data_IF_210092820152
#
_entry.id   IF_210092820152
#
_cell.length_a   1.000
_cell.length_b   1.000
_cell.length_c   1.000
_cell.angle_alpha   90.00
_cell.angle_beta   90.00
_cell.angle_gamma   90.00
#
_symmetry.space_group_name_H-M   'P 1'
#
loop_
_entity.id
_entity.type
_entity.pdbx_description
1 polymer ?
#
# COMPACT_ATOMS: atom_id res chain seq x y z
N UNK A 1 -23.55 32.23 5.07
CA UNK A 1 -23.32 30.56 4.93
C UNK A 1 -22.62 30.14 3.86
N UNK A 2 -21.39 29.16 3.93
CA UNK A 2 -20.66 28.62 3.47
C UNK A 2 -21.25 27.14 2.79
N UNK A 3 -21.27 26.82 1.83
CA UNK A 3 -21.87 25.30 1.34
C UNK A 3 -21.31 24.36 1.70
N UNK A 4 -21.49 23.19 1.97
CA UNK A 4 -20.55 22.13 2.07
C UNK A 4 -19.88 21.61 0.97
N UNK A 5 -18.46 21.32 1.29
CA UNK A 5 -17.79 21.10 0.05
C UNK A 5 -17.23 22.79 -0.12
N UNK A 6 -17.78 23.61 -0.17
CA UNK A 6 -17.17 24.75 -0.53
C UNK A 6 -15.72 25.05 0.18
N UNK A 7 -14.85 25.68 -1.19
CA UNK A 7 -13.43 26.42 -0.89
C UNK A 7 -13.45 27.37 0.24
N UNK A 8 -13.20 27.73 1.45
CA UNK A 8 -13.27 28.36 2.49
C UNK A 8 -11.59 28.99 3.38
N UNK A 9 -11.42 30.08 3.41
CA UNK A 9 -10.53 30.14 4.27
C UNK A 9 -10.38 30.19 5.78
N UNK A 10 -9.21 29.34 5.82
CA UNK A 10 -9.11 29.69 7.56
C UNK A 10 -8.20 30.65 8.20
N UNK A 11 -8.92 31.24 9.13
CA UNK A 11 -7.82 32.09 9.51
C UNK A 11 -7.73 31.79 11.09
N UNK A 12 -6.91 32.49 11.79
CA UNK A 12 -6.78 32.32 13.17
C UNK A 12 -7.88 33.53 13.91
N UNK A 13 -7.77 33.38 15.02
CA UNK A 13 -9.04 34.27 16.08
C UNK A 13 -8.28 35.87 15.91
N UNK A 14 -6.59 35.58 15.86
CA UNK A 14 -6.27 36.81 15.27
C UNK A 14 -6.46 37.77 13.55
N UNK A 15 -6.94 37.06 12.69
CA UNK A 15 -7.55 37.29 11.42
C UNK A 15 -6.51 36.87 10.63
N UNK A 16 -4.99 35.80 11.33
CA UNK A 16 -3.82 35.45 10.38
C UNK A 16 -4.89 34.64 9.52
N UNK A 17 -4.23 34.46 8.31
CA UNK A 17 -4.83 33.58 7.42
C UNK A 17 -3.71 32.32 7.33
N UNK A 18 -4.65 31.03 7.18
CA UNK A 18 -3.84 29.68 7.94
C UNK A 18 -3.69 28.59 6.72
N UNK A 19 -4.94 28.77 5.58
CA UNK A 19 -4.91 28.59 4.16
C UNK A 19 -6.19 28.40 4.01
N UNK A 20 -6.32 27.54 2.67
CA UNK A 20 -7.78 27.60 1.78
C UNK A 20 -7.91 25.83 1.74
N UNK A 21 -9.16 25.34 2.08
CA UNK A 21 -9.70 24.09 2.11
C UNK A 21 -10.74 24.08 1.68
N UNK A 22 -11.24 22.91 1.48
CA UNK A 22 -12.61 22.60 1.45
C UNK A 22 -13.45 22.00 2.71
N UNK A 23 -14.66 22.95 2.99
CA UNK A 23 -15.44 22.85 4.21
C UNK A 23 -16.08 20.81 4.28
N UNK A 24 -15.83 20.47 5.15
CA UNK A 24 -17.24 19.37 5.64
C UNK A 24 -17.77 19.63 6.74
N UNK A 25 -19.43 19.40 6.84
CA UNK A 25 -20.41 19.96 7.81
C UNK A 25 -20.40 18.86 8.69
N UNK A 26 -19.93 17.37 7.89
CA UNK A 26 -20.45 16.24 8.04
C UNK A 26 -19.05 15.64 8.91
N UNK A 27 -17.91 15.50 8.49
CA UNK A 27 -16.72 15.18 9.00
C UNK A 27 -16.17 15.96 10.60
N UNK A 28 -15.50 14.99 11.07
CA UNK A 28 -14.48 15.78 12.53
C UNK A 28 -13.76 16.69 11.77
N UNK A 29 -12.87 16.30 10.86
CA UNK A 29 -12.11 17.14 10.12
C UNK A 29 -12.78 18.41 9.53
N UNK A 30 -13.10 19.54 10.17
CA UNK A 30 -14.07 20.64 9.49
C UNK A 30 -13.48 21.01 7.91
N UNK A 31 -12.27 21.24 7.87
CA UNK A 31 -11.51 22.06 7.11
C UNK A 31 -10.56 21.26 6.09
N UNK A 32 -10.29 20.55 5.20
CA UNK A 32 -9.39 19.84 4.32
C UNK A 32 -8.43 21.27 3.46
N UNK A 33 -7.51 21.37 4.24
CA UNK A 33 -6.27 22.46 3.95
C UNK A 33 -5.66 21.79 2.62
N UNK A 34 -6.24 22.78 1.20
CA UNK A 34 -5.34 22.27 0.00
C UNK A 34 -4.19 23.41 -0.25
N UNK A 35 -4.21 24.83 0.14
CA UNK A 35 -3.17 25.93 -0.36
C UNK A 35 -2.82 26.56 1.34
N UNK A 36 -1.89 26.78 1.36
CA UNK A 36 -1.55 27.67 2.79
C UNK A 36 -1.13 29.32 2.03
N UNK A 37 -1.15 29.15 0.58
CA UNK A 37 -0.90 30.23 -0.12
C UNK A 37 -2.11 31.35 -0.39
N UNK A 38 -2.29 32.47 0.13
CA UNK A 38 -2.94 33.24 -0.18
C UNK A 38 -3.32 33.65 -1.40
N UNK A 39 -2.50 33.75 -2.43
CA UNK A 39 -2.15 34.37 -3.64
C UNK A 39 -2.86 33.20 -4.62
N UNK A 40 -3.30 31.84 -3.96
CA UNK A 40 -3.49 30.88 -5.32
C UNK A 40 -5.28 30.99 -5.54
N UNK A 41 -5.02 31.04 -6.97
CA UNK A 41 -6.42 30.39 -7.26
C UNK A 41 -6.57 29.58 -7.91
N UNK A 42 -7.84 28.72 -7.70
CA UNK A 42 -8.28 27.41 -7.79
C UNK A 42 -9.18 27.27 -8.73
N UNK A 43 -8.52 27.57 -9.97
CA UNK A 43 -8.89 27.18 -11.20
C UNK A 43 -8.49 25.81 -11.99
N UNK A 44 -8.82 25.81 -13.31
CA UNK A 44 -8.18 24.44 -13.82
C UNK A 44 -6.59 24.45 -13.74
N UNK A 45 -5.85 25.65 -14.15
CA UNK A 45 -4.50 25.81 -14.40
C UNK A 45 -3.70 25.45 -12.54
N UNK A 46 -4.44 25.73 -12.11
CA UNK A 46 -3.84 25.16 -10.34
C UNK A 46 -4.36 24.00 -10.34
N UNK A 47 -4.98 23.17 -10.73
CA UNK A 47 -5.05 21.81 -10.54
C UNK A 47 -4.37 21.27 -11.43
N UNK A 48 -4.05 21.15 -12.75
CA UNK A 48 -2.94 21.25 -13.44
C UNK A 48 -1.44 21.24 -13.09
N UNK A 49 -1.27 22.37 -12.31
CA UNK A 49 -0.13 22.70 -11.73
C UNK A 49 0.40 21.60 -10.53
N UNK A 50 -0.86 21.18 -9.97
CA UNK A 50 -1.19 20.45 -8.51
C UNK A 50 -0.35 18.71 -9.13
N UNK A 51 -1.04 17.83 -10.40
CA UNK A 51 -1.10 16.90 -11.10
C UNK A 51 0.27 16.87 -11.44
N UNK A 52 0.50 18.00 -12.28
CA UNK A 52 1.91 17.93 -12.37
C UNK A 52 3.51 17.92 -11.19
N UNK A 53 2.73 18.63 -10.26
CA UNK A 53 3.68 17.95 -9.58
C UNK A 53 3.64 16.48 -8.82
N UNK A 54 2.58 16.17 -8.50
CA UNK A 54 2.75 14.82 -8.15
C UNK A 54 3.42 13.96 -9.14
N UNK A 55 2.60 14.21 -10.44
CA UNK A 55 3.79 13.28 -11.50
C UNK A 55 5.07 13.44 -11.74
N UNK A 56 5.58 14.60 -11.64
CA UNK A 56 7.39 15.10 -11.59
C UNK A 56 7.94 14.44 -10.29
N UNK A 57 7.42 13.83 -9.16
CA UNK A 57 7.90 13.96 -8.33
C UNK A 57 8.05 11.98 -8.14
N UNK A 58 6.81 11.45 -8.66
CA UNK A 58 6.96 10.06 -9.27
C UNK A 58 7.90 9.74 -10.13
N UNK A 59 7.91 10.76 -11.39
CA UNK A 59 9.27 10.08 -12.27
C UNK A 59 10.88 10.46 -11.46
N UNK A 60 10.41 11.46 -10.37
CA UNK A 60 12.02 11.50 -9.73
C UNK A 60 12.08 9.94 -8.90
N UNK A 61 11.06 9.85 -8.34
CA UNK A 61 11.54 8.72 -6.81
C UNK A 61 11.17 7.31 -7.27
N UNK A 62 10.29 7.23 -8.67
CA UNK A 62 9.99 5.82 -8.74
C UNK A 62 11.28 4.87 -10.08
N UNK A 63 12.26 5.35 -9.61
CA UNK A 63 13.48 4.75 -10.54
C UNK A 63 13.53 4.12 -11.90
N UNK A 64 12.05 4.94 -12.69
CA UNK A 64 11.46 4.49 -13.97
C UNK A 64 10.75 3.26 -13.98
N UNK A 65 9.95 2.79 -12.47
CA UNK A 65 8.71 2.07 -12.58
C UNK A 65 7.47 3.10 -12.20
N UNK A 66 7.10 3.64 -13.24
CA UNK A 66 6.05 4.43 -12.84
C UNK A 66 4.65 3.97 -13.62
N UNK A 67 4.72 3.10 -14.80
CA UNK A 67 3.87 2.38 -14.79
C UNK A 67 2.66 1.78 -14.10
N UNK A 68 3.10 1.05 -12.71
CA UNK A 68 2.87 0.61 -11.35
C UNK A 68 3.02 1.41 -10.23
N UNK A 69 2.32 2.86 -10.33
CA UNK A 69 2.97 3.38 -8.93
C UNK A 69 1.56 4.13 -8.05
N UNK A 70 1.32 4.62 -6.88
CA UNK A 70 0.88 5.55 -6.37
C UNK A 70 0.53 6.72 -6.85
N UNK A 71 0.07 7.70 -8.09
CA UNK A 71 -0.10 9.08 -8.30
C UNK A 71 -0.26 10.25 -7.43
N UNK A 72 -1.39 9.36 -6.79
CA UNK A 72 -1.77 10.90 -5.98
C UNK A 72 -2.00 10.26 -4.77
N UNK A 73 -1.37 10.36 -3.24
CA UNK A 73 -1.73 10.07 -1.73
C UNK A 73 -1.99 11.12 -0.99
N UNK A 74 -3.66 11.60 -1.55
CA UNK A 74 -4.23 12.44 -0.70
C UNK A 74 -3.43 13.80 0.01
N UNK A 75 -3.40 14.25 1.24
CA UNK A 75 -2.35 15.38 1.83
C UNK A 75 -1.57 15.61 1.36
N UNK A 76 -0.75 14.26 1.56
CA UNK A 76 0.85 13.91 0.89
C UNK A 76 1.22 14.86 -0.35
N UNK A 77 -0.02 15.19 -1.24
CA UNK A 77 0.39 15.71 -2.35
C UNK A 77 -0.99 16.98 -2.71
N UNK A 78 -1.19 17.44 -1.46
CA UNK A 78 -2.02 18.64 -1.23
C UNK A 78 -3.41 17.89 -2.30
N UNK A 79 -3.64 16.82 -2.21
CA UNK A 79 -5.25 16.60 -2.85
C UNK A 79 -5.67 15.94 -1.31
N UNK A 80 -6.23 16.45 -0.52
CA UNK A 80 -7.20 15.18 0.56
C UNK A 80 -7.96 14.48 0.49
N UNK A 81 -7.94 13.67 0.81
CA UNK A 81 -8.79 12.69 0.87
C UNK A 81 -9.12 12.04 -0.84
N UNK A 82 -8.42 12.16 -1.98
CA UNK A 82 -8.08 11.39 -2.61
C UNK A 82 -6.92 10.46 -3.07
N UNK A 83 -7.08 9.60 -3.64
CA UNK A 83 -6.19 8.78 -3.91
C UNK A 83 -5.88 8.43 -5.42
N UNK A 84 -5.31 8.03 -6.21
CA UNK A 84 -5.11 7.40 -7.25
C UNK A 84 -3.83 6.83 -7.62
N UNK A 85 -4.51 5.68 -7.88
CA UNK A 85 -3.06 4.57 -8.29
C UNK A 85 -3.43 4.45 -9.69
N UNK A 86 -1.69 4.10 -10.33
CA UNK A 86 -1.72 3.84 -11.65
C UNK A 86 -1.39 1.97 -12.05
N UNK A 87 -1.91 1.23 -12.88
CA UNK A 87 -1.86 0.21 -13.21
C UNK A 87 -1.66 0.15 -14.71
N UNK A 88 -0.70 0.53 -15.08
CA UNK A 88 -0.26 0.47 -16.50
C UNK A 88 -1.07 1.51 -17.62
N UNK A 89 -1.78 0.87 -18.22
CA UNK A 89 -2.53 1.66 -19.35
C UNK A 89 -4.20 2.38 -18.20
N UNK A 90 -4.26 1.63 -16.81
CA UNK A 90 -5.23 2.15 -15.82
C UNK A 90 -5.32 3.06 -14.93
N UNK A 91 -5.67 3.71 -14.51
CA UNK A 91 -6.34 4.40 -13.47
C UNK A 91 -7.07 4.06 -12.29
N UNK A 92 -7.16 4.04 -11.26
CA UNK A 92 -7.75 3.86 -9.95
C UNK A 92 -8.36 4.76 -9.34
N UNK A 93 -9.20 5.49 -8.82
CA UNK A 93 -9.45 6.56 -7.70
C UNK A 93 -10.08 6.04 -6.68
N UNK A 94 -9.44 6.83 -5.73
CA UNK A 94 -10.81 6.60 -4.61
C UNK A 94 -10.97 7.99 -3.87
N UNK A 95 -11.91 8.45 -3.42
CA UNK A 95 -12.45 10.03 -3.33
C UNK A 95 -13.46 9.97 -2.22
N UNK A 96 -11.83 10.22 -1.11
CA UNK A 96 -12.98 10.34 0.14
C UNK A 96 -13.13 11.40 1.13
N UNK A 97 -13.24 12.19 0.22
CA UNK A 97 -13.77 14.10 0.70
C UNK A 97 -14.76 14.59 0.03
N UNK A 98 -15.57 15.25 0.41
CA UNK A 98 -16.58 15.98 -0.50
C UNK A 98 -15.99 16.98 -1.62
N UNK A 99 -15.29 17.81 -1.30
CA UNK A 99 -14.23 19.05 -2.13
C UNK A 99 -13.93 17.70 -2.94
N UNK A 100 -13.07 16.92 -2.79
CA UNK A 100 -12.10 16.26 -4.05
C UNK A 100 -13.66 15.81 -5.26
N UNK A 101 -14.77 15.35 -4.44
CA UNK A 101 -15.74 14.30 -5.15
C UNK A 101 -16.56 15.62 -5.85
N UNK A 102 -16.93 17.01 -5.26
CA UNK A 102 -16.99 17.96 -6.22
C UNK A 102 -16.64 18.42 -7.66
N UNK A 103 -15.29 18.24 -7.35
CA UNK A 103 -14.08 18.50 -8.60
C UNK A 103 -13.85 17.53 -9.48
N UNK A 104 -14.45 16.47 -9.42
CA UNK A 104 -13.50 15.37 -10.00
C UNK A 104 -13.77 15.23 -11.52
N UNK A 105 -15.02 15.72 -11.98
CA UNK A 105 -15.12 15.91 -13.62
C UNK A 105 -14.39 16.88 -14.29
N UNK A 106 -14.00 17.25 -13.46
CA UNK A 106 -13.12 18.29 -14.02
C UNK A 106 -11.26 18.55 -13.81
N UNK A 107 -10.97 17.05 -12.44
CA UNK A 107 -9.98 16.71 -12.02
C UNK A 107 -9.65 15.66 -12.74
N UNK A 108 -10.28 14.54 -12.60
CA UNK A 108 -9.95 13.42 -13.70
C UNK A 108 -9.72 13.10 -14.89
N UNK A 109 -10.24 14.01 -15.79
CA UNK A 109 -9.80 14.44 -17.56
C UNK A 109 -8.43 14.78 -17.25
N UNK A 110 -8.19 16.07 -16.41
CA UNK A 110 -6.58 16.62 -16.64
C UNK A 110 -5.63 15.91 -15.99
N UNK A 111 -5.96 14.79 -14.64
CA UNK A 111 -4.41 13.96 -14.50
C UNK A 111 -4.80 13.16 -16.02
N UNK A 112 -5.47 12.43 -16.33
CA UNK A 112 -4.94 11.70 -17.64
C UNK A 112 -4.17 13.04 -18.73
N UNK A 113 -4.95 13.83 -19.00
CA UNK A 113 -4.17 15.07 -20.22
C UNK A 113 -2.75 15.17 -19.54
N UNK A 114 -2.29 15.48 -18.39
CA UNK A 114 -1.27 15.57 -17.57
C UNK A 114 0.01 14.43 -18.07
N UNK A 115 -0.80 13.17 -17.75
CA UNK A 115 0.30 12.22 -18.11
C UNK A 115 0.38 11.74 -19.73
N UNK A 116 -0.64 11.87 -20.59
CA UNK A 116 -0.32 11.86 -22.26
C UNK A 116 0.32 12.89 -22.43
N UNK A 117 0.39 14.19 -21.76
CA UNK A 117 1.81 15.08 -22.78
C UNK A 117 2.97 14.45 -22.31
N UNK A 118 3.09 13.48 -21.58
CA UNK A 118 4.59 12.86 -21.39
C UNK A 118 4.63 11.78 -22.12
N UNK A 119 3.57 11.59 -22.82
CA UNK A 119 4.12 10.43 -23.92
C UNK A 119 2.87 8.86 -22.98
N UNK A 120 2.35 8.95 -22.15
CA UNK A 120 1.58 8.36 -21.28
C UNK A 120 0.33 7.38 -21.97
N UNK A 121 0.12 6.37 -21.68
CA UNK A 121 -1.15 5.59 -22.60
C UNK A 121 -1.70 5.63 -21.49
N UNK A 122 -3.25 6.22 -21.32
CA UNK A 122 -4.34 5.85 -19.98
C UNK A 122 -5.66 5.68 -21.31
N UNK A 123 -6.14 3.95 -20.61
CA UNK A 123 -7.07 3.86 -21.99
C UNK A 123 -8.56 4.01 -20.68
N UNK A 124 -8.49 4.43 -19.36
CA UNK A 124 -9.60 4.19 -18.89
C UNK A 124 -9.00 4.80 -17.40
N UNK A 125 -10.09 5.38 -16.44
CA UNK A 125 -10.15 5.24 -15.18
C UNK A 125 -11.32 4.33 -14.51
N UNK A 126 -11.13 3.97 -13.57
CA UNK A 126 -12.25 3.39 -12.25
C UNK A 126 -12.16 3.73 -10.98
N UNK A 127 -13.68 4.23 -10.70
CA UNK A 127 -13.54 4.57 -9.16
C UNK A 127 -13.70 3.20 -8.81
N UNK A 128 -12.82 3.36 -7.26
CA UNK A 128 -12.95 2.36 -5.97
C UNK A 128 -13.31 3.22 -5.34
N UNK A 129 -14.69 3.64 -4.77
CA UNK A 129 -15.90 4.66 -3.61
C UNK A 129 -16.70 3.41 -3.21
N UNK A 130 -16.00 2.27 -2.99
CA UNK A 130 -16.83 1.05 -2.28
C UNK A 130 -16.33 0.90 -1.00
N UNK A 131 -16.27 1.91 -0.30
CA UNK A 131 -15.80 2.08 1.42
C UNK A 131 -16.74 3.01 1.64
N UNK A 132 -16.83 2.30 3.34
CA UNK A 132 -17.42 3.06 4.59
C UNK A 132 -17.13 4.01 4.88
N UNK A 133 -15.73 5.01 4.81
CA UNK A 133 -15.31 5.85 4.97
C UNK A 133 -16.13 7.30 3.99
N UNK A 134 -16.35 7.17 2.98
CA UNK A 134 -17.71 7.51 2.57
C UNK A 134 -18.90 8.35 3.07
N UNK A 135 -19.14 7.85 3.82
CA UNK A 135 -20.89 8.10 4.50
C UNK A 135 -20.16 8.82 5.78
N UNK A 136 -19.14 8.96 6.49
CA UNK A 136 -18.80 9.95 7.27
C UNK A 136 -18.19 11.02 7.02
N UNK A 137 -18.43 11.80 5.39
CA UNK A 137 -18.62 12.88 4.37
C UNK A 137 -19.93 12.78 3.71
N UNK A 138 -20.78 12.19 4.24
CA UNK A 138 -22.12 12.21 3.76
C UNK A 138 -22.28 11.85 2.11
N UNK A 139 -21.46 11.31 1.35
CA UNK A 139 -21.31 10.79 -0.22
C UNK A 139 -21.54 9.23 0.04
N UNK A 140 -22.12 8.56 -0.98
CA UNK A 140 -22.98 7.47 -1.37
C UNK A 140 -21.42 6.32 -1.64
N UNK A 141 -21.72 5.17 -1.57
CA UNK A 141 -20.66 4.12 -2.03
C UNK A 141 -21.13 3.95 -3.13
N UNK A 142 -19.82 3.42 -4.03
CA UNK A 142 -19.85 2.88 -5.19
C UNK A 142 -18.92 2.33 -5.47
N UNK A 143 -18.86 1.55 -7.31
CA UNK A 143 -17.52 1.29 -8.04
C UNK A 143 -18.10 1.50 -9.55
N UNK A 144 -17.29 1.87 -10.20
CA UNK A 144 -17.60 1.97 -11.57
C UNK A 144 -16.23 2.59 -12.51
N UNK A 145 -16.16 2.42 -14.22
CA UNK A 145 -15.46 3.25 -14.56
C UNK A 145 -16.07 4.79 -14.92
N UNK A 146 -15.42 5.55 -14.53
CA UNK A 146 -15.59 7.15 -15.28
C UNK A 146 -14.85 7.21 -16.54
N UNK A 147 -16.56 8.31 -16.84
CA UNK A 147 -16.58 8.62 -18.30
C UNK A 147 -15.82 9.66 -18.63
N UNK A 148 -14.24 8.95 -19.16
CA UNK A 148 -13.22 10.15 -19.69
C UNK A 148 -13.73 10.71 -20.91
N UNK A 149 -13.70 11.81 -21.52
CA UNK A 149 -13.64 12.48 -22.56
C UNK A 149 -13.01 12.14 -23.40
N UNK A 150 -13.91 11.74 -24.67
CA UNK A 150 -13.08 11.64 -25.77
C UNK A 150 -12.64 9.80 -26.19
N UNK A 151 -12.62 9.21 -25.67
CA UNK A 151 -12.22 7.83 -24.95
C UNK A 151 -13.15 6.56 -24.19
N UNK A 152 -13.29 6.10 -24.84
CA UNK A 152 -14.15 4.75 -24.94
C UNK A 152 -13.64 3.84 -23.32
N UNK A 153 -14.90 3.58 -22.92
CA UNK A 153 -15.13 2.37 -21.42
C UNK A 153 -14.05 1.55 -22.07
N UNK A 154 -13.12 1.17 -21.38
CA UNK A 154 -12.32 -0.45 -21.32
C UNK A 154 -13.73 -1.60 -21.27
N UNK A 155 -13.57 -2.94 -22.04
CA UNK A 155 -14.02 -4.00 -21.75
C UNK A 155 -13.63 -4.60 -20.62
N UNK A 156 -12.65 -4.79 -20.33
CA UNK A 156 -12.18 -5.54 -19.22
C UNK A 156 -11.50 -4.56 -17.63
N UNK A 157 -11.72 -4.64 -16.44
CA UNK A 157 -10.98 -4.04 -15.73
C UNK A 157 -10.17 -4.69 -15.06
N UNK A 158 -9.72 -5.84 -15.72
CA UNK A 158 -8.38 -6.76 -15.85
C UNK A 158 -7.22 -5.66 -16.83
N UNK A 159 -6.06 -5.92 -16.11
CA UNK A 159 -4.89 -5.59 -16.73
C UNK A 159 -3.67 -6.18 -15.76
N UNK A 160 -2.59 -5.91 -16.86
CA UNK A 160 -0.91 -6.94 -16.38
C UNK A 160 0.10 -5.50 -15.66
N UNK A 161 0.27 -5.89 -14.85
CA UNK A 161 1.71 -4.74 -14.29
C UNK A 161 2.52 -5.86 -14.47
N UNK A 162 3.67 -4.91 -14.79
CA UNK A 162 5.14 -5.53 -14.14
C UNK A 162 5.62 -4.76 -13.09
N UNK A 163 6.15 -5.22 -12.05
CA UNK A 163 6.84 -4.78 -10.76
C UNK A 163 7.66 -5.29 -10.41
N UNK A 164 9.21 -5.02 -10.26
CA UNK A 164 10.87 -5.48 -10.25
C UNK A 164 10.71 -6.72 -11.13
N UNK A 165 10.46 -6.31 -12.30
CA UNK A 165 10.46 -7.83 -13.32
C UNK A 165 9.40 -8.80 -12.85
N UNK A 166 8.68 -8.94 -12.28
CA UNK A 166 7.30 -9.69 -12.17
C UNK A 166 6.50 -9.29 -12.65
N UNK A 167 5.65 -9.73 -13.66
CA UNK A 167 4.24 -9.93 -13.98
C UNK A 167 3.38 -10.21 -13.23
N UNK A 168 2.60 -9.84 -12.88
CA UNK A 168 0.69 -9.68 -11.99
C UNK A 168 -0.34 -9.01 -12.85
N UNK A 169 -1.28 -10.10 -12.37
CA UNK A 169 -2.33 -9.66 -13.08
C UNK A 169 -3.73 -9.01 -12.09
N UNK A 170 -4.09 -7.48 -12.16
CA UNK A 170 -4.45 -6.80 -11.80
C UNK A 170 -5.67 -6.69 -11.64
N UNK A 171 -7.10 -7.25 -10.93
CA UNK A 171 -8.31 -6.76 -11.08
C UNK A 171 -8.73 -5.88 -10.73
N UNK A 172 -9.12 -4.15 -11.07
CA UNK A 172 -9.14 -3.12 -10.22
C UNK A 172 -10.37 -2.99 -9.88
N UNK A 173 -11.68 -3.55 -9.88
CA UNK A 173 -12.91 -3.84 -9.87
C UNK A 173 -13.06 -4.79 -8.49
N UNK A 174 -12.39 -6.10 -8.47
CA UNK A 174 -12.20 -7.04 -7.40
C UNK A 174 -11.45 -7.11 -6.89
N UNK A 175 -10.42 -6.31 -7.09
CA UNK A 175 -9.00 -6.99 -6.52
C UNK A 175 -9.42 -5.77 -4.92
N UNK A 176 -7.97 -6.17 -3.96
CA UNK A 176 -8.16 -6.18 -2.70
C UNK A 176 -7.70 -4.07 -2.78
N UNK A 177 -8.24 -3.03 -1.80
CA UNK A 177 -7.62 -2.19 -2.09
C UNK A 177 -8.34 -1.05 -3.41
N UNK A 178 -7.20 -1.12 -4.36
CA UNK A 178 -7.26 -0.21 -6.01
C UNK A 178 -7.49 -1.18 -6.65
N UNK A 179 -6.62 -2.56 -6.05
CA UNK A 179 -6.56 -4.25 -7.19
C UNK A 179 -5.13 -4.66 -6.46
N UNK A 180 -3.89 -3.74 -6.02
CA UNK A 180 -2.53 -4.41 -5.87
C UNK A 180 -2.15 -3.37 -4.81
N UNK A 181 -0.91 -4.21 -4.31
CA UNK A 181 -0.42 -3.39 -2.91
C UNK A 181 0.93 -2.52 -3.13
N UNK A 182 0.78 -1.86 -3.65
CA UNK A 182 1.87 -0.36 -4.37
C UNK A 182 3.24 -0.24 -3.36
N UNK A 183 2.50 0.08 -2.13
CA UNK A 183 3.35 0.43 -1.05
C UNK A 183 4.59 -0.55 -0.57
N UNK A 184 4.66 -1.87 -0.90
CA UNK A 184 5.44 -2.30 -0.91
C UNK A 184 6.62 -3.08 -1.67
N UNK A 185 6.20 -2.08 -2.86
CA UNK A 185 7.57 -2.30 -4.18
C UNK A 185 8.97 -3.12 -3.86
N UNK A 186 9.15 -1.48 -2.87
CA UNK A 186 10.44 -1.69 -2.86
C UNK A 186 10.79 -2.26 -1.62
N UNK A 187 10.26 -3.17 -0.89
CA UNK A 187 10.15 -3.70 0.30
C UNK A 187 10.34 -5.69 -0.23
N UNK A 188 9.60 -5.55 -1.40
CA UNK A 188 9.72 -6.87 -1.95
C UNK A 188 11.23 -7.11 -2.65
N UNK A 189 11.43 -6.35 -3.22
CA UNK A 189 12.90 -6.36 -4.13
C UNK A 189 13.96 -6.48 -3.01
N UNK A 190 14.20 -5.59 -1.78
CA UNK A 190 15.09 -5.91 -0.44
C UNK A 190 15.31 -7.45 -0.18
N UNK A 191 13.78 -7.78 -0.22
CA UNK A 191 13.46 -8.95 0.38
C UNK A 191 14.29 -10.44 -0.99
N UNK A 192 14.09 -10.12 -2.50
CA UNK A 192 14.52 -10.78 -3.42
C UNK A 192 15.80 -10.92 -3.47
N UNK A 193 16.42 -9.40 -2.65
CA UNK A 193 18.20 -9.48 -3.12
C UNK A 193 19.03 -10.41 -2.00
N UNK A 194 18.28 -10.82 -1.03
CA UNK A 194 18.58 -11.88 0.00
C UNK A 194 17.92 -13.34 -0.28
N UNK A 195 16.96 -13.69 -1.02
CA UNK A 195 16.17 -14.56 -1.71
C UNK A 195 17.41 -15.61 -2.00
N UNK A 196 18.59 -15.72 -2.89
CA UNK A 196 19.11 -16.37 -3.60
C UNK A 196 19.53 -17.89 -2.69
N UNK A 197 19.37 -18.53 -3.29
CA UNK A 197 19.92 -20.07 -2.44
C UNK A 197 19.08 -20.36 -1.38
N UNK A 198 17.88 -19.65 -0.89
CA UNK A 198 17.65 -20.40 -0.02
C UNK A 198 16.41 -20.45 -0.03
N UNK A 199 15.81 -21.33 0.90
CA UNK A 199 14.45 -22.09 1.21
C UNK A 199 13.63 -20.92 1.61
N UNK A 200 12.16 -20.42 1.13
CA UNK A 200 11.33 -19.05 2.13
C UNK A 200 10.71 -19.63 2.12
N UNK A 201 9.96 -19.35 2.98
CA UNK A 201 8.76 -18.99 4.31
C UNK A 201 7.87 -17.92 3.87
N UNK A 202 7.01 -17.54 2.99
CA UNK A 202 5.96 -16.33 2.83
C UNK A 202 4.84 -16.22 3.42
N UNK A 203 4.89 -15.65 4.36
CA UNK A 203 3.12 -15.85 5.56
C UNK A 203 2.23 -14.64 5.23
N UNK A 204 0.75 -14.39 4.78
CA UNK A 204 0.61 -13.55 4.53
C UNK A 204 0.44 -13.03 3.01
N UNK A 205 0.67 -14.30 2.00
CA UNK A 205 1.48 -14.12 0.70
C UNK A 205 0.53 -13.16 -0.26
N UNK A 206 -1.09 -13.17 0.70
CA UNK A 206 -2.11 -12.58 -0.55
C UNK A 206 -1.87 -13.25 -2.12
N UNK A 207 -1.52 -12.43 -3.02
CA UNK A 207 -1.48 -12.50 -4.80
C UNK A 207 0.01 -13.00 -5.35
N UNK A 208 0.66 -13.32 -4.13
CA UNK A 208 2.09 -14.41 -4.21
C UNK A 208 3.33 -12.80 -4.24
N UNK A 209 2.65 -11.93 -4.20
CA UNK A 209 4.04 -10.62 -4.06
C UNK A 209 5.43 -10.90 -3.51
N UNK A 210 5.43 -11.40 -2.54
CA UNK A 210 6.89 -11.45 -1.38
C UNK A 210 7.18 -12.62 -2.35
N UNK A 211 6.24 -13.57 -2.33
CA UNK A 211 6.89 -15.01 -2.61
C UNK A 211 7.09 -14.66 -4.02
N UNK A 212 7.27 -14.35 -4.95
CA UNK A 212 7.38 -14.10 -6.52
C UNK A 212 7.99 -13.15 -6.48
N UNK A 213 8.67 -12.57 -6.38
CA UNK A 213 10.04 -11.74 -5.80
C UNK A 213 10.92 -12.37 -5.06
N UNK A 214 11.11 -13.30 -4.03
CA UNK A 214 11.76 -14.21 -3.59
C UNK A 214 12.30 -14.97 -5.14
N UNK A 215 11.50 -15.70 -4.92
CA UNK A 215 11.63 -16.63 -6.43
C UNK A 215 12.09 -15.86 -7.69
N UNK A 216 12.07 -15.00 -8.11
CA UNK A 216 12.75 -14.25 -9.01
C UNK A 216 14.07 -13.63 -8.36
N UNK A 217 14.31 -13.49 -7.51
CA UNK A 217 15.54 -13.35 -7.14
C UNK A 217 16.72 -14.64 -6.84
N UNK A 218 15.92 -15.81 -7.09
CA UNK A 218 16.86 -16.91 -6.94
C UNK A 218 16.60 -17.98 -5.68
N UNK A 219 15.96 -17.63 -4.79
CA UNK A 219 15.49 -18.57 -4.48
C UNK A 219 15.49 -20.22 -4.90
N UNK A 220 15.87 -20.98 -3.78
CA UNK A 220 16.05 -22.82 -4.08
C UNK A 220 14.22 -22.92 -4.38
N UNK A 221 13.73 -22.68 -2.97
CA UNK A 221 12.45 -23.12 -3.12
C UNK A 221 11.30 -21.98 -2.17
N UNK A 222 10.48 -21.73 -2.48
CA UNK A 222 9.47 -20.89 -1.82
C UNK A 222 8.16 -21.27 -1.25
N UNK A 223 7.90 -21.75 -0.37
CA UNK A 223 6.45 -21.86 0.35
C UNK A 223 5.57 -20.59 0.46
N UNK A 224 4.55 -20.45 -0.75
CA UNK A 224 3.10 -19.10 -0.59
C UNK A 224 2.18 -19.53 0.79
N UNK A 225 2.05 -18.66 1.54
CA UNK A 225 0.93 -18.92 2.44
C UNK A 225 -0.03 -18.01 2.72
N UNK A 226 -1.16 -18.33 2.57
CA UNK A 226 -2.64 -17.27 2.91
C UNK A 226 -3.64 -18.23 3.42
N UNK A 227 -4.30 -17.72 4.01
CA UNK A 227 -5.66 -18.04 4.93
C UNK A 227 -7.14 -18.58 3.27
N UNK A 228 -6.49 -17.30 2.39
CA UNK A 228 -7.92 -17.30 1.46
C UNK A 228 -7.13 -17.91 -0.11
N UNK A 229 -7.88 -18.84 -0.11
CA UNK A 229 -7.86 -19.87 -1.25
C UNK A 229 -8.42 -19.06 -2.58
N UNK A 230 -8.44 -17.87 -3.12
CA UNK A 230 -8.65 -17.49 -4.15
C UNK A 230 -7.23 -16.26 -3.78
N UNK A 231 -6.64 -15.97 -3.33
CA UNK A 231 -5.52 -15.57 -3.31
C UNK A 231 -4.22 -16.66 -3.44
N UNK A 232 -4.59 -17.36 -2.98
CA UNK A 232 -3.45 -19.09 -3.59
C UNK A 232 -3.75 -19.49 -4.88
N UNK A 233 -4.65 -19.38 -5.50
CA UNK A 233 -5.33 -19.31 -7.00
C UNK A 233 -4.81 -18.74 -7.54
N UNK A 234 -4.84 -17.06 -7.14
CA UNK A 234 -4.46 -15.87 -7.91
C UNK A 234 -2.71 -16.00 -7.55
N UNK A 235 -1.89 -16.23 -6.97
CA UNK A 235 -0.69 -16.91 -6.53
C UNK A 235 0.39 -17.35 -7.50
N UNK A 236 -0.67 -18.97 -7.22
CA UNK A 236 -0.01 -19.72 -8.62
C UNK A 236 -0.20 -19.42 -10.15
N UNK A 237 -1.10 -18.38 -10.28
CA UNK A 237 -1.66 -18.34 -11.63
C UNK A 237 -0.53 -16.72 -12.37
N UNK A 238 -0.28 -16.55 -11.07
CA UNK A 238 1.24 -14.91 -11.27
C UNK A 238 2.27 -16.04 -11.40
N UNK A 239 2.70 -16.97 -10.74
CA UNK A 239 3.56 -17.79 -10.64
C UNK A 239 4.17 -18.37 -12.20
N UNK A 240 3.30 -19.18 -12.56
CA UNK A 240 2.54 -19.84 -13.99
C UNK A 240 3.21 -18.29 -15.32
N UNK A 241 2.20 -17.40 -14.75
CA UNK A 241 2.78 -16.32 -15.21
C UNK A 241 4.30 -15.57 -15.97
N UNK A 242 4.95 -15.94 -14.61
CA UNK A 242 6.11 -15.62 -14.91
C UNK A 242 7.44 -16.56 -14.98
N UNK A 243 7.13 -17.81 -15.00
CA UNK A 243 7.87 -19.39 -15.03
C UNK A 243 8.30 -19.54 -14.05
N UNK A 244 7.71 -19.81 -12.58
CA UNK A 244 8.24 -19.74 -11.22
C UNK A 244 7.62 -21.20 -10.62
N UNK A 245 6.28 -21.62 -11.20
CA UNK A 245 5.90 -22.35 -10.64
C UNK A 245 6.51 -23.17 -10.34
N UNK A 246 7.74 -24.07 -10.93
CA UNK A 246 8.52 -25.14 -10.74
C UNK A 246 9.21 -25.18 -9.37
N UNK A 247 9.14 -24.19 -8.72
CA UNK A 247 10.09 -23.55 -7.55
C UNK A 247 8.98 -23.24 -6.11
N UNK A 248 8.31 -23.12 -6.06
CA UNK A 248 7.12 -22.84 -5.10
C UNK A 248 5.61 -23.39 -4.99
N UNK A 249 5.58 -23.62 -3.96
CA UNK A 249 4.45 -24.62 -3.24
C UNK A 249 3.59 -23.08 -2.53
N UNK A 250 1.77 -24.28 -2.23
CA UNK A 250 1.19 -22.82 -2.16
C UNK A 250 0.30 -23.03 -1.31
N UNK A 251 0.18 -23.14 -0.29
CA UNK A 251 -0.69 -23.82 0.67
C UNK A 251 -1.64 -22.83 1.38
N UNK A 252 -3.21 -23.30 1.32
CA UNK A 252 -4.33 -22.35 1.91
C UNK A 252 -4.03 -23.19 3.57
N UNK A 253 -3.63 -22.29 4.47
CA UNK A 253 -3.85 -22.44 5.61
C UNK A 253 -3.80 -21.07 6.25
N UNK A 254 -4.13 -21.30 8.01
CA UNK A 254 -3.80 -20.33 8.80
C UNK A 254 -2.72 -20.15 9.10
N UNK A 255 -1.66 -18.89 9.43
CA UNK A 255 -0.49 -18.79 9.35
C UNK A 255 -0.21 -19.00 11.35
N UNK A 256 -1.58 -18.69 12.04
CA UNK A 256 -1.23 -18.58 13.22
C UNK A 256 -1.81 -20.41 14.06
N UNK A 257 -1.90 -20.82 13.23
CA UNK A 257 -1.98 -22.67 13.31
C UNK A 257 -0.97 -23.40 12.54
N UNK A 258 -0.17 -22.88 11.00
CA UNK A 258 1.11 -22.94 10.47
C UNK A 258 2.12 -22.86 11.14
N UNK A 259 2.54 -22.08 12.02
CA UNK A 259 3.91 -21.97 12.44
C UNK A 259 3.96 -22.60 14.12
N UNK A 260 3.05 -22.90 14.78
CA UNK A 260 2.95 -23.93 15.85
C UNK A 260 3.27 -25.56 15.23
N UNK A 261 2.62 -25.60 14.61
CA UNK A 261 2.76 -27.19 13.84
C UNK A 261 4.26 -27.15 13.41
N UNK A 262 4.51 -26.08 12.27
CA UNK A 262 6.24 -26.63 12.17
C UNK A 262 6.98 -26.35 12.93
N UNK A 263 6.85 -25.52 14.28
CA UNK A 263 8.04 -25.46 15.22
C UNK A 263 7.99 -27.03 15.94
N UNK A 264 6.65 -27.41 16.13
CA UNK A 264 6.52 -28.74 17.13
C UNK A 264 7.07 -29.96 15.96
N UNK A 265 7.41 -29.67 14.38
CA UNK A 265 7.96 -30.71 14.03
C UNK A 265 9.12 -30.62 14.42
N UNK A 266 9.80 -29.74 15.18
CA UNK A 266 11.52 -29.67 15.47
C UNK A 266 12.49 -29.53 14.24
N UNK A 267 11.20 -29.12 13.15
CA UNK A 267 12.59 -28.91 11.71
C UNK A 267 12.45 -27.63 11.30
N UNK A 268 13.46 -26.94 11.00
CA UNK A 268 14.16 -25.18 10.47
C UNK A 268 14.13 -25.51 8.83
N UNK A 269 12.83 -26.11 8.12
CA UNK A 269 13.05 -25.80 6.90
C UNK A 269 13.34 -24.58 5.90
N UNK A 270 13.38 -23.72 6.67
CA UNK A 270 13.06 -22.37 6.08
C UNK A 270 14.73 -21.38 6.73
N UNK A 271 14.98 -20.76 5.61
CA UNK A 271 16.73 -19.82 5.79
C UNK A 271 15.98 -18.55 5.46
N UNK A 272 14.90 -18.22 5.44
CA UNK A 272 14.06 -16.64 5.20
C UNK A 272 12.72 -17.11 5.52
N UNK A 273 11.99 -15.92 6.36
CA UNK A 273 10.82 -16.31 6.76
C UNK A 273 10.34 -14.86 6.57
N UNK A 274 9.21 -14.25 5.72
CA UNK A 274 8.36 -13.26 5.81
C UNK A 274 7.20 -13.13 6.37
N UNK A 275 6.91 -11.77 7.31
CA UNK A 275 5.87 -12.01 7.62
C UNK A 275 5.27 -10.62 6.73
N UNK A 276 4.17 -10.30 6.30
CA UNK A 276 3.36 -8.91 5.58
C UNK A 276 1.80 -9.37 6.16
N UNK A 277 1.33 -9.09 7.46
CA UNK A 277 -0.02 -9.47 7.77
C UNK A 277 -1.06 -7.85 7.66
N UNK A 278 -2.15 -8.83 7.81
CA UNK A 278 -3.09 -7.46 7.43
C UNK A 278 -3.13 -6.60 8.83
N UNK A 279 -3.31 -5.55 8.97
CA UNK A 279 -3.51 -4.66 10.39
C UNK A 279 -4.65 -5.25 10.93
N UNK A 280 -3.88 -6.11 12.11
CA UNK A 280 -4.99 -6.95 13.43
C UNK A 280 -5.75 -5.65 14.09
N UNK A 281 -5.58 -4.59 13.82
CA UNK A 281 -6.45 -3.73 14.74
C UNK A 281 -6.73 -2.68 13.67
N UNK A 282 -8.11 -1.94 13.93
CA UNK A 282 -8.22 -0.73 13.15
C UNK A 282 -8.22 0.07 14.47
N UNK A 283 -8.43 0.09 16.19
CA UNK A 283 -8.56 0.96 16.85
C UNK A 283 -7.75 1.13 17.98
N UNK A 284 -7.63 2.06 18.75
CA UNK A 284 -6.95 2.47 19.87
C UNK A 284 -6.96 1.29 20.95
N UNK A 285 -8.06 0.85 20.98
CA UNK A 285 -9.21 0.03 21.81
C UNK A 285 -8.68 -1.56 21.98
N UNK A 286 -8.14 -1.51 20.54
CA UNK A 286 -7.74 -3.24 20.11
C UNK A 286 -6.30 -3.47 20.35
N UNK A 287 -5.61 -2.52 20.04
CA UNK A 287 -4.03 -2.04 20.17
C UNK A 287 -3.27 -2.89 20.27
N UNK A 288 -3.42 -3.38 22.09
CA UNK A 288 -3.00 -4.54 23.41
C UNK A 288 -3.41 -5.96 22.41
N UNK A 289 -4.47 -5.96 22.18
CA UNK A 289 -4.56 -7.97 21.38
C UNK A 289 -4.02 -7.30 20.40
N UNK A 290 -4.01 -6.72 19.29
CA UNK A 290 -3.46 -6.98 18.20
C UNK A 290 -1.58 -6.82 18.58
N UNK A 291 -1.05 -6.23 19.52
CA UNK A 291 0.16 -6.36 19.97
C UNK A 291 0.59 -7.72 19.96
N UNK A 292 -0.36 -8.59 20.77
CA UNK A 292 -0.03 -10.52 21.31
C UNK A 292 -0.23 -11.01 20.02
N UNK A 293 -0.90 -10.77 19.27
CA UNK A 293 -1.11 -11.64 17.88
C UNK A 293 0.10 -11.15 17.09
N UNK A 294 1.35 -9.88 16.81
CA UNK A 294 1.72 -9.38 16.68
C UNK A 294 3.20 -10.34 16.94
N UNK A 295 3.23 -10.46 18.10
CA UNK A 295 4.04 -11.16 19.11
C UNK A 295 4.61 -12.32 18.78
N UNK A 296 3.29 -13.15 18.50
CA UNK A 296 3.18 -14.55 18.58
C UNK A 296 3.58 -14.93 17.22
N UNK A 297 2.97 -14.35 16.11
CA UNK A 297 3.60 -14.77 14.52
C UNK A 297 5.27 -14.58 14.54
N UNK A 298 5.38 -13.41 15.33
CA UNK A 298 7.43 -13.20 15.17
C UNK A 298 7.94 -13.90 15.92
N UNK A 299 7.53 -13.96 17.11
CA UNK A 299 7.91 -15.26 18.02
C UNK A 299 8.59 -16.64 17.06
N UNK A 300 6.91 -16.86 16.75
CA UNK A 300 7.16 -18.26 15.82
C UNK A 300 8.02 -18.64 14.86
N UNK A 301 8.15 -17.37 13.97
CA UNK A 301 8.90 -17.24 13.14
C UNK A 301 10.46 -16.97 12.86
N UNK A 302 11.26 -16.64 14.26
CA UNK A 302 12.26 -16.70 15.05
C UNK A 302 12.90 -17.57 15.49
N UNK A 303 11.65 -18.47 16.01
CA UNK A 303 12.30 -19.63 16.30
C UNK A 303 12.40 -20.93 15.33
N UNK A 304 11.43 -20.70 14.37
CA UNK A 304 11.66 -21.48 12.78
C UNK A 304 13.08 -21.62 12.00
N UNK A 305 13.28 -19.61 12.46
CA UNK A 305 15.13 -19.69 11.53
C UNK A 305 16.28 -20.47 12.42
N UNK A 306 16.97 -21.12 11.37
CA UNK A 306 18.17 -21.43 11.73
C UNK A 306 19.36 -20.17 12.45
N UNK A 307 20.41 -20.23 12.87
CA UNK A 307 21.29 -19.18 12.87
C UNK A 307 21.78 -19.16 11.68
N UNK A 308 21.87 -17.70 11.32
CA UNK A 308 21.83 -17.56 10.27
C UNK A 308 21.15 -17.29 9.08
N UNK A 309 19.89 -17.35 9.70
CA UNK A 309 18.51 -17.16 8.53
C UNK A 309 18.19 -15.57 8.75
N UNK A 310 17.80 -15.26 8.03
CA UNK A 310 16.99 -14.00 7.61
C UNK A 310 15.29 -13.99 7.63
N UNK A 311 15.12 -12.72 8.35
CA UNK A 311 13.49 -12.45 9.05
C UNK A 311 12.99 -10.98 8.25
N UNK A 312 12.14 -11.45 7.77
CA UNK A 312 11.53 -9.70 7.29
C UNK A 312 10.04 -9.39 8.31
N UNK A 313 9.69 -8.81 8.29
CA UNK A 313 8.22 -8.42 9.01
C UNK A 313 7.99 -7.27 9.26
N UNK A 314 6.47 -6.94 8.48
CA UNK A 314 5.43 -5.63 8.53
C UNK A 314 4.78 -5.81 9.34
N UNK A 315 4.43 -4.32 9.73
CA UNK A 315 2.75 -3.93 10.03
C UNK A 315 2.54 -2.54 9.29
N UNK A 316 1.54 -2.62 8.57
CA UNK A 316 0.67 -1.48 7.93
C UNK A 316 0.08 -0.61 9.06
N UNK A 317 -0.47 -0.93 10.38
CA UNK A 317 -1.45 -0.43 11.29
C UNK A 317 -0.60 0.76 11.38
N UNK A 318 -1.21 2.10 11.54
CA UNK A 318 -1.58 2.88 12.32
C UNK A 318 -1.71 3.03 13.96
N UNK A 319 -2.15 1.84 14.56
CA UNK A 319 -2.16 1.89 15.95
C UNK A 319 -0.96 0.89 16.57
N UNK A 320 -0.29 0.44 15.40
CA UNK A 320 1.11 0.07 15.25
C UNK A 320 2.45 0.88 15.39
N UNK A 321 2.57 2.03 15.78
CA UNK A 321 3.76 2.88 15.74
C UNK A 321 4.99 2.05 15.53
N UNK A 322 5.91 2.83 15.52
CA UNK A 322 7.59 1.74 15.09
C UNK A 322 8.41 1.90 16.70
N UNK A 323 7.99 2.64 17.31
CA UNK A 323 8.63 1.99 19.06
C UNK A 323 7.88 1.47 19.28
N UNK A 324 6.39 1.19 19.26
CA UNK A 324 5.86 0.30 19.97
C UNK A 324 6.14 -1.33 18.82
N UNK A 325 5.99 -1.35 17.36
CA UNK A 325 6.59 -2.59 16.89
C UNK A 325 8.04 -2.87 17.21
N UNK A 326 8.95 -1.61 17.21
CA UNK A 326 10.15 -2.40 17.63
C UNK A 326 10.31 -2.96 18.69
N UNK A 327 9.56 -2.48 20.09
CA UNK A 327 9.30 -3.18 21.92
C UNK A 327 8.84 -4.14 21.13
N UNK A 328 7.94 -4.98 20.54
CA UNK A 328 7.51 -5.80 20.71
C UNK A 328 8.45 -6.98 20.03
N UNK A 329 8.69 -6.53 18.74
CA UNK A 329 10.23 -7.33 18.17
C UNK A 329 11.39 -7.76 18.99
N UNK A 330 11.91 -6.83 19.85
CA UNK A 330 12.98 -6.97 20.99
C UNK A 330 12.31 -8.35 22.25
N UNK A 331 10.96 -7.77 22.59
CA UNK A 331 10.39 -8.86 23.53
C UNK A 331 10.02 -10.29 22.95
N UNK A 332 9.90 -10.41 21.26
CA UNK A 332 9.90 -11.39 20.68
C UNK A 332 10.75 -11.99 20.32
N UNK A 333 12.14 -11.61 20.19
CA UNK A 333 13.24 -12.56 20.38
C UNK A 333 13.34 -12.76 21.48
N UNK A 334 13.52 -11.87 22.38
CA UNK A 334 14.09 -12.37 23.79
C UNK A 334 13.25 -13.96 24.69
N UNK A 335 11.85 -14.18 23.73
CA UNK A 335 11.24 -15.30 24.22
C UNK A 335 11.56 -16.37 22.90
N UNK A 336 12.08 -15.78 21.94
CA UNK A 336 12.86 -17.22 21.28
C UNK A 336 14.16 -17.57 21.57
N UNK A 337 14.56 -16.80 22.39
CA UNK A 337 16.23 -16.99 22.99
C UNK A 337 16.89 -16.61 21.93
N UNK A 338 16.83 -15.77 20.76
CA UNK A 338 17.75 -15.06 19.50
C UNK A 338 17.60 -14.04 20.07
N UNK A 339 18.99 -13.32 18.97
CA UNK A 339 19.53 -12.02 18.72
C UNK A 339 19.07 -11.92 17.12
N UNK A 340 18.52 -10.33 17.44
CA UNK A 340 18.47 -9.78 15.81
C UNK A 340 19.24 -8.47 15.63
N UNK A 341 20.42 -9.10 13.98
CA UNK A 341 20.89 -8.17 13.48
C UNK A 341 20.32 -7.32 12.21
N UNK A 342 19.93 -6.00 12.98
CA UNK A 342 19.28 -5.49 11.69
C UNK A 342 19.97 -5.12 10.19
N UNK A 343 19.43 -5.49 9.67
CA UNK A 343 20.33 -5.44 8.23
C UNK A 343 19.48 -3.96 7.38
N UNK A 344 17.90 -3.88 7.27
CA UNK A 344 17.24 -2.27 6.89
C UNK A 344 16.30 -2.60 7.87
N UNK A 345 15.71 -1.06 8.05
CA UNK A 345 14.49 -0.69 8.42
C UNK A 345 14.12 0.28 7.11
N UNK A 346 12.46 -0.18 6.90
CA UNK A 346 12.46 0.67 5.69
C UNK A 346 10.65 1.24 6.27
N UNK A 347 10.51 2.27 5.30
CA UNK A 347 8.85 2.40 4.94
C UNK A 347 7.87 2.25 3.71
N UNK A 348 6.76 3.01 3.58
CA UNK A 348 6.06 2.65 2.51
C UNK A 348 7.41 2.99 1.28
N UNK A 349 6.72 2.71 -0.29
CA UNK A 349 7.50 2.76 -1.05
C UNK A 349 7.12 4.52 -1.53
N UNK A 350 8.71 5.01 -2.28
CA UNK A 350 8.47 6.45 -2.41
C UNK A 350 7.48 7.56 -2.92
N UNK A 351 6.69 6.56 -3.59
CA UNK A 351 5.37 6.86 -4.28
C UNK A 351 3.89 7.19 -3.24
N UNK A 352 4.18 6.73 -2.10
CA UNK A 352 3.68 6.76 -0.77
C UNK A 352 3.62 7.44 -0.09
N UNK A 353 4.17 8.99 -0.59
CA UNK A 353 4.95 10.28 0.72
C UNK A 353 5.29 10.16 1.95
N UNK A 354 5.75 10.39 2.75
CA UNK A 354 5.67 10.62 4.37
C UNK A 354 5.29 12.26 4.40
N UNK A 355 4.42 12.74 4.88
CA UNK A 355 4.49 14.14 4.93
C UNK A 355 4.57 14.84 6.38
N UNK A 356 6.03 15.17 6.55
CA UNK A 356 6.17 15.61 8.11
C UNK A 356 5.32 16.05 8.87
N UNK A 357 4.42 17.33 8.50
CA UNK A 357 3.24 17.69 9.00
C UNK A 357 2.33 16.97 9.04
N UNK A 358 1.97 15.91 8.45
CA UNK A 358 0.79 14.92 8.77
C UNK A 358 1.29 13.61 8.62
N UNK A 359 1.44 12.78 10.31
CA UNK A 359 1.86 11.72 10.84
C UNK A 359 1.16 11.02 10.16
N UNK A 360 0.02 10.78 10.14
CA UNK A 360 -0.65 9.67 9.06
C UNK A 360 -0.20 9.29 7.96
N UNK A 361 0.35 10.14 7.52
CA UNK A 361 1.09 9.44 6.45
C UNK A 361 2.20 8.79 6.13
N UNK A 362 2.79 8.63 7.29
CA UNK A 362 3.11 7.62 7.86
C UNK A 362 2.89 6.41 8.37
N UNK A 363 2.51 5.17 7.82
CA UNK A 363 1.63 4.11 8.56
C UNK A 363 2.29 2.59 8.06
N UNK A 364 3.55 2.39 6.88
CA UNK A 364 4.57 1.39 7.15
C UNK A 364 5.24 0.96 7.82
N UNK A 365 5.75 0.05 8.87
CA UNK A 365 7.10 -0.40 9.28
C UNK A 365 7.40 -1.86 8.41
N UNK A 366 8.93 -2.00 7.77
CA UNK A 366 9.27 -3.24 7.31
C UNK A 366 10.96 -3.02 7.78
N UNK A 367 11.12 -4.51 8.15
CA UNK A 367 12.25 -4.63 8.87
C UNK A 367 12.62 -6.25 8.42
N UNK A 368 14.28 -5.77 8.12
CA UNK A 368 15.09 -6.96 8.05
C UNK A 368 15.98 -7.42 8.65
N UNK A 369 16.06 -8.47 9.25
CA UNK A 369 17.02 -9.06 9.99
C UNK A 369 18.03 -10.25 9.70
N UNK A 370 18.84 -10.63 9.96
CA UNK A 370 19.62 -11.86 10.13
C UNK A 370 19.86 -12.18 11.90
N UNK A 371 19.07 -13.13 11.51
CA UNK A 371 19.06 -14.53 13.28
C UNK A 371 20.40 -14.35 13.48
N UNK A 372 20.71 -14.20 14.80
CA UNK A 372 22.83 -14.68 15.26
C UNK A 372 22.36 -15.05 16.47
#
# INVERSE_FOLDING_TARGET
ECENGALVDVVSEKGKYLGTGFLSRMSRLRVRIVSRNANDRFDEAFWRRRVRYAWDYRRAVMEGQTGCCRLIFGEADAFPGLTVDRFENLLVTQTLSLGMEKIKDMLFPLIVEVLEEDGEKIDGLFERNDVLLREKEGLTQGKGWFPLPGKQTPESPVTEICENGVYYRVDVENGQKTGFFLDQKFNRLAVAKLARGRRVLDCFTHTGSFALNAARGGAEHVTAVDVSESAIEMARANAARNGLEGRMDFLTADVFDLLPRLEAAHQKPYDLIILDPPAFTKSRRTADNAEKGYKEINLRAMRLLPRGGYFATASCSHFMPAGRFERMLRSAAADAGVELRQIEARTQAPDHPILWNVPETDYLKFYLFQVV
#
